data_IF_410586624161
#
_entry.id   IF_410586624161
#
_cell.length_a   1.000
_cell.length_b   1.000
_cell.length_c   1.000
_cell.angle_alpha   90.00
_cell.angle_beta   90.00
_cell.angle_gamma   90.00
#
_symmetry.space_group_name_H-M   'P 1'
#
loop_
_entity.id
_entity.type
_entity.pdbx_description
1 polymer ?
#
# COMPACT_ATOMS: atom_id res chain seq x y z
N UNK A 1 -1.19 -16.44 -0.07
CA UNK A 1 -1.57 -15.07 0.04
C UNK A 1 -1.16 -14.75 1.30
N UNK A 2 0.09 -13.26 1.37
CA UNK A 2 -0.15 -13.38 2.82
C UNK A 2 -0.16 -11.46 2.75
N UNK A 3 -1.08 -11.30 4.05
CA UNK A 3 -1.71 -9.81 4.11
C UNK A 3 -1.38 -9.61 5.65
N UNK A 4 -0.99 -8.26 6.38
CA UNK A 4 -0.28 -8.07 7.39
C UNK A 4 -1.73 -7.04 7.81
N UNK A 5 -2.02 -6.98 8.86
CA UNK A 5 -2.11 -5.95 9.77
C UNK A 5 -1.65 -5.30 10.94
N UNK A 6 -1.67 -3.57 10.80
CA UNK A 6 -0.69 -3.07 11.23
C UNK A 6 -2.19 -1.92 12.51
N UNK A 7 -2.06 -2.20 13.55
CA UNK A 7 -2.07 -1.15 14.71
C UNK A 7 -1.74 0.49 14.78
N UNK A 8 -2.41 1.28 13.80
CA UNK A 8 -1.37 2.41 13.96
C UNK A 8 -1.42 3.62 15.33
N UNK A 9 -2.30 3.01 16.09
CA UNK A 9 -1.69 3.68 17.57
C UNK A 9 -0.58 2.71 17.96
N UNK A 10 -0.46 1.47 17.92
CA UNK A 10 0.88 0.64 18.54
C UNK A 10 1.72 1.29 18.02
N UNK A 11 1.52 1.18 16.39
CA UNK A 11 3.17 1.88 15.60
C UNK A 11 3.37 3.18 16.03
N UNK A 12 2.52 4.33 15.94
CA UNK A 12 2.88 5.67 16.41
C UNK A 12 3.58 5.72 17.88
N UNK A 13 2.93 4.89 18.61
CA UNK A 13 3.50 4.93 20.12
C UNK A 13 5.08 4.56 20.12
N UNK A 14 5.53 3.26 19.52
CA UNK A 14 6.82 3.03 19.52
C UNK A 14 6.94 4.13 18.37
N UNK A 15 7.04 5.01 17.59
CA UNK A 15 7.46 6.09 16.29
C UNK A 15 6.71 7.11 16.90
N UNK A 16 7.02 7.99 17.71
CA UNK A 16 6.84 9.46 18.35
C UNK A 16 7.19 10.66 16.92
N UNK A 17 8.24 10.46 16.56
CA UNK A 17 8.29 11.55 15.36
C UNK A 17 8.22 11.13 13.67
N UNK A 18 8.10 11.69 12.89
CA UNK A 18 7.77 11.49 11.51
C UNK A 18 8.86 10.79 11.15
N UNK A 19 10.11 11.00 11.50
CA UNK A 19 11.35 10.63 11.04
C UNK A 19 11.78 9.42 11.54
N UNK A 20 11.62 8.57 12.39
CA UNK A 20 11.56 7.35 12.90
C UNK A 20 9.97 6.72 12.69
N UNK A 21 8.98 6.98 12.54
CA UNK A 21 7.57 6.65 11.44
C UNK A 21 8.07 6.16 10.36
N UNK A 22 8.50 7.17 9.28
CA UNK A 22 8.87 6.91 7.78
C UNK A 22 10.29 6.06 7.89
N UNK A 23 11.46 5.88 8.71
CA UNK A 23 12.50 4.80 8.86
C UNK A 23 11.49 3.36 9.12
N UNK A 24 10.83 3.50 10.29
CA UNK A 24 10.14 2.47 10.41
C UNK A 24 9.01 1.43 9.44
N UNK A 25 8.67 2.43 8.50
CA UNK A 25 7.47 2.13 7.44
C UNK A 25 8.77 2.09 6.31
N UNK A 26 9.44 2.24 6.36
CA UNK A 26 10.60 1.93 4.96
C UNK A 26 10.71 0.57 5.96
N UNK A 27 11.20 0.00 6.83
CA UNK A 27 11.79 -1.23 7.13
C UNK A 27 10.44 -2.36 7.03
N UNK A 28 8.88 -1.85 7.51
CA UNK A 28 7.70 -2.44 7.25
C UNK A 28 7.79 -3.04 5.94
N UNK A 29 8.17 -1.73 4.61
CA UNK A 29 7.76 -1.84 3.37
C UNK A 29 8.75 -2.50 2.93
N UNK A 30 9.91 -2.59 2.95
CA UNK A 30 11.10 -3.25 2.52
C UNK A 30 11.05 -5.01 2.66
N UNK A 31 10.39 -5.04 4.42
CA UNK A 31 10.27 -6.70 4.25
C UNK A 31 9.16 -7.51 3.47
N UNK A 32 8.10 -6.70 3.50
CA UNK A 32 6.37 -6.59 3.15
C UNK A 32 6.60 -7.03 1.63
N UNK A 33 7.90 -6.37 0.90
CA UNK A 33 7.85 -6.37 -0.40
C UNK A 33 9.12 -7.84 -0.47
N UNK A 34 10.02 -7.77 0.12
CA UNK A 34 11.22 -8.73 0.50
C UNK A 34 10.23 -10.16 0.35
N UNK A 35 9.26 -10.42 1.22
CA UNK A 35 8.01 -11.39 1.69
C UNK A 35 6.87 -11.64 0.71
N UNK A 36 7.18 -11.01 0.01
CA UNK A 36 5.67 -10.65 -1.48
C UNK A 36 4.22 -10.40 -0.21
N UNK A 37 4.26 -9.81 0.30
CA UNK A 37 3.04 -9.69 1.14
C UNK A 37 1.85 -8.75 0.07
N UNK A 38 0.84 -9.19 0.22
CA UNK A 38 0.48 -8.57 -0.95
C UNK A 38 -0.86 -7.35 -0.46
N UNK A 39 -1.32 -7.30 0.74
CA UNK A 39 -1.82 -6.34 1.50
C UNK A 39 -0.85 -5.71 2.95
N UNK A 40 -0.97 -4.58 2.95
CA UNK A 40 -0.68 -3.99 4.36
C UNK A 40 -2.03 -2.57 5.00
N UNK A 41 -2.90 -3.40 5.74
CA UNK A 41 -4.08 -3.37 6.26
C UNK A 41 -3.69 -2.26 7.68
N UNK A 42 -4.02 -1.49 7.69
CA UNK A 42 -3.89 -0.38 8.44
C UNK A 42 -5.24 0.15 9.46
N UNK A 43 -4.72 -0.71 10.16
CA UNK A 43 -6.38 -0.67 11.71
C UNK A 43 -6.12 0.95 12.26
N UNK A 44 -7.24 1.94 11.97
CA UNK A 44 -7.33 3.19 12.51
C UNK A 44 -8.36 3.16 13.48
N UNK A 45 -7.98 2.32 14.72
CA UNK A 45 -8.81 2.47 15.58
C UNK A 45 -9.11 4.13 16.20
N UNK A 46 -10.23 4.47 16.22
CA UNK A 46 -10.76 5.80 16.58
C UNK A 46 -10.03 6.68 17.51
N UNK A 47 -8.74 6.22 18.42
CA UNK A 47 -7.67 7.07 19.16
C UNK A 47 -6.92 7.59 18.22
N UNK A 48 -6.73 7.32 17.21
CA UNK A 48 -5.71 7.92 16.19
C UNK A 48 -6.15 8.74 15.02
N UNK A 49 -5.54 9.95 15.12
CA UNK A 49 -6.27 11.30 13.98
C UNK A 49 -6.03 10.55 12.79
N UNK A 50 -7.06 10.86 11.99
CA UNK A 50 -7.13 10.64 11.05
C UNK A 50 -6.29 11.13 9.82
N UNK A 51 -5.52 12.22 10.25
CA UNK A 51 -4.40 12.84 9.37
C UNK A 51 -3.52 11.80 9.91
N UNK A 52 -3.01 11.09 10.63
CA UNK A 52 -1.34 10.24 11.15
C UNK A 52 -2.11 9.17 9.98
N UNK A 53 -3.04 8.54 10.01
CA UNK A 53 -3.61 7.15 9.65
C UNK A 53 -3.18 7.35 7.83
N UNK A 54 -3.54 9.02 7.45
CA UNK A 54 -3.28 9.35 6.23
C UNK A 54 -2.12 9.48 6.16
N UNK A 55 -1.29 9.62 6.88
CA UNK A 55 -0.01 9.77 6.75
C UNK A 55 1.06 8.52 6.66
N UNK A 56 0.67 7.58 7.80
CA UNK A 56 1.43 6.26 7.58
C UNK A 56 0.85 5.57 6.00
N UNK A 57 -0.11 5.61 5.34
CA UNK A 57 -0.59 5.07 4.28
C UNK A 57 0.03 5.86 2.98
N UNK A 58 -0.03 7.06 2.92
CA UNK A 58 1.08 8.31 2.34
C UNK A 58 2.51 7.41 2.15
N UNK A 59 3.22 7.00 3.56
CA UNK A 59 4.23 6.86 3.61
C UNK A 59 4.59 5.55 2.72
N UNK A 60 3.86 4.68 3.48
CA UNK A 60 3.66 3.07 2.72
C UNK A 60 3.41 3.03 1.02
N UNK A 61 2.69 3.59 0.56
CA UNK A 61 2.39 4.38 -0.86
C UNK A 61 3.51 4.51 -1.69
N UNK A 62 4.29 5.76 -0.92
CA UNK A 62 5.43 6.29 -1.56
C UNK A 62 6.81 4.86 -1.89
N UNK A 63 6.26 4.50 -1.19
CA UNK A 63 7.98 3.36 -1.58
C UNK A 63 7.33 1.94 -2.52
N UNK A 64 6.47 2.12 -2.47
CA UNK A 64 5.70 1.40 -3.76
C UNK A 64 5.68 2.14 -4.73
N UNK A 65 5.71 3.07 -4.98
CA UNK A 65 5.60 3.83 -6.23
C UNK A 65 6.45 4.54 -6.80
N UNK A 66 6.79 4.57 -7.98
CA UNK A 66 8.05 4.67 -9.24
C UNK A 66 8.22 6.33 -8.60
N UNK A 67 8.80 6.65 -8.51
CA UNK A 67 9.36 8.42 -8.28
C UNK A 67 9.01 9.40 -9.18
N UNK A 68 9.07 8.59 -10.55
CA UNK A 68 8.55 10.12 -11.50
C UNK A 68 6.81 9.99 -11.51
N UNK A 69 5.98 8.93 -11.01
CA UNK A 69 4.22 9.35 -10.50
C UNK A 69 3.98 9.67 -9.67
N UNK A 70 4.96 10.14 -8.28
CA UNK A 70 4.85 10.35 -7.01
C UNK A 70 4.09 11.43 -7.19
N UNK A 71 3.99 12.49 -8.05
CA UNK A 71 3.29 13.90 -8.04
C UNK A 71 2.12 13.82 -8.65
N UNK A 72 1.62 12.82 -9.21
CA UNK A 72 0.23 12.88 -10.16
C UNK A 72 -0.60 11.66 -8.88
N UNK A 73 0.13 10.80 -8.23
CA UNK A 73 -0.17 10.04 -7.47
C UNK A 73 -0.57 10.49 -6.24
N UNK A 74 -0.01 11.44 -5.80
CA UNK A 74 -0.39 12.18 -4.83
C UNK A 74 -1.32 13.86 -4.78
N UNK A 75 -1.07 13.58 -5.85
CA UNK A 75 -1.47 15.16 -6.57
C UNK A 75 -3.09 15.37 -5.53
N UNK A 76 -4.40 14.86 -5.21
CA UNK A 76 -5.56 14.99 -4.61
C UNK A 76 -5.40 15.18 -2.97
N UNK A 77 -3.95 14.29 -2.41
CA UNK A 77 -3.74 14.20 -0.96
C UNK A 77 -2.89 14.74 -0.52
N UNK A 78 -1.94 15.13 -1.47
CA UNK A 78 -0.68 16.44 -0.86
C UNK A 78 -0.91 17.23 0.28
N UNK A 79 -2.00 18.15 0.10
CA UNK A 79 -2.71 18.76 0.48
C UNK A 79 -2.75 18.38 2.29
N UNK A 80 -3.26 17.53 2.43
CA UNK A 80 -3.91 16.16 3.45
C UNK A 80 -2.50 16.19 4.40
N UNK A 81 -1.51 15.91 3.78
CA UNK A 81 -0.38 15.53 4.50
C UNK A 81 0.88 16.65 5.12
N UNK A 82 1.34 16.05 5.81
CA UNK A 82 2.30 16.86 6.99
C UNK A 82 3.30 17.39 5.85
N UNK A 83 4.01 18.54 6.17
CA UNK A 83 4.72 19.51 5.14
C UNK A 83 6.40 18.07 4.74
N UNK A 84 6.52 18.48 4.18
CA UNK A 84 8.07 17.20 4.00
C UNK A 84 8.03 16.23 4.09
N UNK A 85 6.76 15.58 4.09
CA UNK A 85 6.79 13.68 4.52
C UNK A 85 7.38 13.57 3.39
N UNK A 86 7.08 13.57 2.12
CA UNK A 86 8.17 13.02 1.11
C UNK A 86 9.69 13.18 1.18
N UNK A 87 10.05 14.94 1.75
CA UNK A 87 11.38 14.54 1.86
C UNK A 87 12.17 13.29 2.60
N UNK A 88 11.40 12.72 3.62
CA UNK A 88 12.07 12.19 4.31
C UNK A 88 12.24 10.84 3.90
N UNK A 89 11.20 10.18 2.95
CA UNK A 89 11.19 9.64 2.16
C UNK A 89 12.00 8.88 1.11
N UNK A 90 12.19 10.56 0.77
CA UNK A 90 13.56 10.06 -0.52
C UNK A 90 14.78 10.20 0.28
N UNK A 91 15.02 10.05 1.07
CA UNK A 91 16.34 9.73 1.64
C UNK A 91 16.39 8.36 1.94
N UNK A 92 15.27 7.37 1.95
CA UNK A 92 15.36 6.15 2.19
C UNK A 92 16.07 5.40 0.77
N UNK A 93 16.24 4.32 1.25
CA UNK A 93 17.36 3.42 0.08
C UNK A 93 16.15 2.67 -0.57
N UNK A 94 16.08 2.58 -1.95
CA UNK A 94 15.06 2.09 -2.85
C UNK A 94 15.12 0.73 -2.52
N UNK A 95 13.60 0.03 -2.41
CA UNK A 95 13.53 -1.75 -1.89
C UNK A 95 14.11 -2.23 -3.36
N UNK A 96 14.86 -3.05 -2.54
CA UNK A 96 15.96 -3.52 -4.07
C UNK A 96 15.09 -4.34 -4.82
N UNK A 97 13.92 -5.25 -4.42
CA UNK A 97 13.35 -6.44 -4.55
C UNK A 97 12.26 -5.71 -5.97
N UNK A 98 12.19 -4.21 -5.92
CA UNK A 98 10.76 -3.60 -6.63
C UNK A 98 11.55 -2.57 -7.63
N UNK A 99 13.29 -2.45 -7.71
CA UNK A 99 14.33 -1.62 -8.18
C UNK A 99 13.38 -1.59 -9.65
N UNK A 100 13.08 -2.58 -10.73
CA UNK A 100 12.88 -2.17 -12.03
C UNK A 100 11.56 -1.85 -12.14
N UNK A 101 10.55 -2.59 -11.61
CA UNK A 101 9.49 -1.40 -11.01
C UNK A 101 9.22 -0.43 -10.64
N UNK A 102 10.35 0.38 -10.25
CA UNK A 102 9.99 1.71 -9.38
C UNK A 102 10.74 2.16 -10.72
N UNK A 103 11.86 1.89 -11.10
CA UNK A 103 12.64 2.64 -12.08
C UNK A 103 12.36 2.63 -13.74
N UNK A 104 11.19 1.40 -13.68
CA UNK A 104 10.83 1.14 -15.35
C UNK A 104 12.07 0.63 -15.98
N UNK A 105 11.93 -0.07 -17.15
CA UNK A 105 12.86 -0.51 -17.97
C UNK A 105 13.07 -0.18 -19.53
N UNK A 106 13.48 -0.04 -20.14
CA UNK A 106 13.45 0.70 -21.68
C UNK A 106 11.72 0.17 -22.45
N UNK A 107 11.34 -0.77 -22.05
CA UNK A 107 10.19 -1.54 -22.89
C UNK A 107 8.99 -1.67 -21.69
N UNK A 108 9.17 -1.75 -20.68
CA UNK A 108 8.36 -2.03 -20.03
C UNK A 108 8.14 -0.50 -18.75
N UNK A 109 6.92 0.06 -18.41
CA UNK A 109 6.63 1.28 -17.46
C UNK A 109 5.54 1.05 -16.60
N UNK A 110 5.48 1.38 -15.36
CA UNK A 110 4.31 2.35 -14.80
C UNK A 110 3.47 3.60 -15.24
N UNK A 111 2.75 3.44 -15.36
CA UNK A 111 1.94 5.33 -14.97
C UNK A 111 0.97 5.15 -15.21
N UNK A 112 0.12 6.58 -15.43
CA UNK A 112 -1.17 6.89 -14.48
C UNK A 112 -1.95 7.39 -15.56
N UNK A 113 -3.07 7.06 -15.63
CA UNK A 113 -4.08 7.73 -16.09
C UNK A 113 -4.71 9.04 -15.85
N UNK A 114 -4.11 9.67 -17.43
CA UNK A 114 -4.69 11.48 -17.08
C UNK A 114 -5.41 11.66 -18.11
N UNK A 115 -5.98 12.82 -18.20
CA UNK A 115 -6.61 13.54 -18.98
C UNK A 115 -5.99 14.71 -19.90
N UNK A 116 -5.56 14.26 -21.26
CA UNK A 116 -4.96 15.00 -22.70
C UNK A 116 -5.84 16.21 -22.35
N UNK A 117 -5.41 17.70 -21.92
CA UNK A 117 -6.35 18.72 -21.96
C UNK A 117 -7.71 18.78 -22.73
N UNK A 118 -8.82 18.43 -22.28
CA UNK A 118 -10.38 18.89 -22.49
C UNK A 118 -10.48 20.43 -22.51
N UNK A 119 -10.57 20.92 -23.61
CA UNK A 119 -11.12 22.28 -23.93
C UNK A 119 -12.47 21.86 -23.37
N UNK A 120 -12.93 22.61 -21.97
CA UNK A 120 -14.26 22.44 -21.63
C UNK A 120 -15.25 23.55 -22.49
N UNK A 121 -16.32 22.64 -22.83
CA UNK A 121 -17.13 23.62 -23.76
C UNK A 121 -17.79 24.31 -22.39
N UNK A 122 -18.51 25.33 -23.03
CA UNK A 122 -19.53 26.42 -22.48
C UNK A 122 -20.44 26.14 -23.15
N UNK A 123 -21.58 26.47 -22.24
CA UNK A 123 -23.07 26.84 -22.53
C UNK A 123 -23.19 27.89 -22.89
N UNK A 124 -24.55 28.16 -23.60
CA UNK A 124 -24.44 30.01 -23.84
C UNK A 124 -24.78 30.83 -22.75
N UNK A 125 -25.28 30.23 -21.85
CA UNK A 125 -25.42 31.12 -20.51
C UNK A 125 -24.14 31.00 -19.53
N UNK A 126 -22.72 31.08 -20.03
CA UNK A 126 -21.09 30.96 -19.46
C UNK A 126 -20.86 29.82 -18.86
N UNK A 127 -21.92 28.78 -18.32
CA UNK A 127 -21.57 27.89 -17.71
C UNK A 127 -20.85 26.80 -18.06
N UNK A 128 -19.92 26.32 -17.06
CA UNK A 128 -19.01 25.16 -18.08
C UNK A 128 -19.82 23.95 -17.49
N UNK A 129 -19.99 23.20 -19.01
CA UNK A 129 -20.73 21.85 -18.96
C UNK A 129 -19.71 20.80 -17.86
N UNK A 130 -20.58 19.83 -17.25
CA UNK A 130 -19.67 18.87 -16.27
C UNK A 130 -19.81 18.15 -17.58
N UNK A 131 -18.64 17.29 -17.16
CA UNK A 131 -18.32 15.62 -17.78
C UNK A 131 -18.83 14.72 -17.60
N UNK A 132 -19.51 13.95 -18.32
CA UNK A 132 -20.29 12.49 -18.21
C UNK A 132 -19.09 11.65 -17.69
N UNK A 133 -19.69 10.56 -16.94
CA UNK A 133 -18.85 8.93 -16.30
C UNK A 133 -18.28 8.53 -17.49
N UNK A 134 -18.83 8.55 -18.70
CA UNK A 134 -18.06 7.91 -19.85
C UNK A 134 -16.66 9.12 -21.02
N UNK A 135 -16.68 10.23 -20.04
CA UNK A 135 -15.90 11.51 -20.49
C UNK A 135 -15.08 11.43 -19.31
N UNK A 136 -14.76 10.09 -18.46
CA UNK A 136 -13.85 9.99 -17.38
C UNK A 136 -13.19 8.55 -17.44
N UNK A 137 -13.07 8.07 -18.98
CA UNK A 137 -12.05 7.06 -19.06
C UNK A 137 -11.22 7.75 -20.29
N UNK A 138 -9.74 7.78 -20.53
CA UNK A 138 -8.82 8.26 -20.98
C UNK A 138 -7.48 7.28 -21.88
N UNK A 139 -7.02 7.47 -23.28
CA UNK A 139 -5.99 6.49 -23.88
C UNK A 139 -4.84 6.74 -23.35
N UNK A 140 -4.83 8.31 -22.55
CA UNK A 140 -2.85 8.92 -22.54
C UNK A 140 -2.72 8.62 -20.82
N UNK A 141 -1.59 8.17 -21.13
CA UNK A 141 -0.73 7.51 -19.86
C UNK A 141 0.35 8.13 -19.31
N UNK A 142 0.68 9.16 -18.22
CA UNK A 142 1.94 9.63 -17.67
C UNK A 142 2.50 8.47 -17.65
N UNK A 143 3.82 8.15 -17.72
CA UNK A 143 4.74 7.58 -17.63
C UNK A 143 6.22 7.96 -17.01
N UNK A 144 5.89 9.75 -16.66
CA UNK A 144 7.56 10.17 -16.10
C UNK A 144 8.28 10.84 -16.78
N UNK A 145 7.56 10.43 -18.31
CA UNK A 145 8.48 11.13 -19.56
C UNK A 145 7.30 12.72 -19.83
N UNK A 146 8.16 13.50 -20.02
CA UNK A 146 7.94 14.67 -21.13
C UNK A 146 6.50 14.75 -21.98
N UNK A 147 6.32 13.44 -22.53
CA UNK A 147 5.20 13.68 -23.46
C UNK A 147 4.58 11.89 -22.87
N UNK A 148 3.18 11.81 -23.14
CA UNK A 148 2.65 10.87 -22.39
C UNK A 148 2.27 9.76 -23.44
N UNK A 149 1.92 8.77 -23.05
CA UNK A 149 1.64 7.70 -24.25
C UNK A 149 -0.11 7.59 -24.38
N UNK A 150 -0.57 7.46 -25.77
CA UNK A 150 -1.52 6.68 -26.01
C UNK A 150 -1.58 5.43 -26.13
N UNK A 151 -2.49 4.89 -25.29
CA UNK A 151 -2.89 3.45 -25.53
C UNK A 151 -3.30 2.96 -26.72
N UNK A 152 -2.72 1.80 -27.66
CA UNK A 152 -3.77 1.27 -28.84
C UNK A 152 -5.09 0.58 -28.11
N UNK A 153 -5.80 0.79 -27.33
CA UNK A 153 -7.07 -0.15 -26.90
C UNK A 153 -8.12 0.83 -27.16
N UNK A 154 -8.76 -0.16 -27.43
CA UNK A 154 -9.78 0.68 -28.06
C UNK A 154 -10.94 1.09 -27.16
N UNK A 155 -10.76 0.41 -25.65
CA UNK A 155 -11.69 1.09 -24.43
C UNK A 155 -10.62 1.85 -23.61
N UNK A 156 -10.98 3.51 -23.27
CA UNK A 156 -10.20 4.10 -22.81
C UNK A 156 -10.10 3.34 -21.44
N UNK A 157 -9.32 3.96 -20.40
CA UNK A 157 -9.40 3.41 -19.24
C UNK A 157 -9.61 4.33 -17.99
N UNK A 158 -10.10 4.17 -16.62
CA UNK A 158 -10.56 5.11 -15.81
C UNK A 158 -9.52 5.93 -15.38
N UNK A 159 -10.03 7.06 -15.47
CA UNK A 159 -8.47 8.45 -14.22
C UNK A 159 -8.07 8.31 -13.41
N UNK A 160 -7.21 8.01 -13.16
CA UNK A 160 -6.03 8.31 -12.28
C UNK A 160 -6.34 6.69 -11.52
N UNK A 161 -5.98 5.54 -12.05
CA UNK A 161 -5.46 4.54 -12.09
C UNK A 161 -4.39 4.73 -12.88
N UNK A 162 -3.47 3.66 -12.00
CA UNK A 162 -2.19 3.14 -12.33
C UNK A 162 -2.25 1.84 -12.81
N UNK A 163 -0.81 1.80 -14.12
CA UNK A 163 -1.12 0.80 -14.84
C UNK A 163 -0.12 0.78 -15.54
N UNK A 164 0.04 -0.83 -15.57
CA UNK A 164 1.75 -1.35 -16.52
C UNK A 164 1.53 -1.70 -18.07
N UNK A 165 2.60 -0.75 -18.54
CA UNK A 165 2.69 -0.53 -20.12
C UNK A 165 3.98 -0.91 -20.89
N UNK A 166 3.36 -1.77 -21.33
CA UNK A 166 4.42 -1.72 -22.99
C UNK A 166 4.60 -0.80 -23.73
N UNK A 167 5.64 0.10 -23.66
CA UNK A 167 6.03 0.90 -24.24
C UNK A 167 6.12 0.72 -26.23
N UNK A 168 6.32 -0.21 -26.33
CA UNK A 168 6.53 -0.60 -28.13
C UNK A 168 5.55 -1.23 -28.54
N UNK A 169 4.55 -1.09 -27.61
CA UNK A 169 3.19 -2.41 -28.06
C UNK A 169 2.16 -1.17 -27.80
N UNK A 170 2.32 -0.21 -26.44
CA UNK A 170 1.47 1.20 -26.32
C UNK A 170 0.40 0.29 -25.76
N UNK A 171 0.40 -1.13 -25.09
CA UNK A 171 -0.60 -1.82 -24.20
C UNK A 171 -0.54 -1.96 -22.81
N UNK A 172 -1.90 -1.69 -22.31
CA UNK A 172 -2.24 -2.21 -20.80
C UNK A 172 -1.64 -3.89 -20.63
N UNK A 173 -0.73 -4.04 -19.58
CA UNK A 173 -0.28 -5.63 -19.69
C UNK A 173 -0.23 -5.85 -18.18
N UNK A 174 -0.30 -7.30 -17.63
CA UNK A 174 -0.33 -6.98 -16.62
C UNK A 174 0.88 -6.90 -15.39
N UNK A 175 0.60 -6.22 -14.81
CA UNK A 175 2.50 -6.03 -14.24
C UNK A 175 2.93 -7.44 -13.24
N UNK A 176 2.45 -8.34 -12.78
CA UNK A 176 2.74 -8.96 -12.27
C UNK A 176 3.68 -9.97 -13.00
N UNK A 177 2.81 -10.02 -14.57
CA UNK A 177 3.71 -11.00 -15.79
C UNK A 177 4.83 -10.61 -16.20
N UNK A 178 5.01 -9.37 -15.70
CA UNK A 178 6.53 -8.18 -16.29
C UNK A 178 7.46 -8.37 -15.43
N UNK A 179 6.71 -7.86 -14.24
CA UNK A 179 8.13 -7.21 -13.06
C UNK A 179 8.07 -8.45 -12.00
N UNK A 180 7.06 -9.77 -12.07
CA UNK A 180 7.12 -10.60 -11.33
C UNK A 180 6.12 -10.10 -9.57
N UNK A 181 6.56 -9.07 -8.90
CA UNK A 181 6.14 -8.80 -7.40
C UNK A 181 5.86 -7.00 -7.82
N UNK A 182 4.28 -6.57 -8.02
CA UNK A 182 4.66 -4.97 -8.00
C UNK A 182 4.17 -4.05 -6.92
N UNK A 183 4.05 -5.19 -5.77
CA UNK A 183 4.25 -4.20 -4.25
C UNK A 183 3.40 -4.47 -3.67
N UNK A 184 2.50 -4.01 -2.90
CA UNK A 184 1.19 -4.52 -1.56
C UNK A 184 0.19 -3.24 -1.57
N UNK A 185 -1.14 -3.84 -1.70
CA UNK A 185 -2.18 -3.12 -1.77
C UNK A 185 -2.17 -2.48 -0.36
N UNK A 186 -2.79 -1.32 -0.35
CA UNK A 186 -2.82 -0.56 1.55
C UNK A 186 -4.45 -0.06 1.42
N UNK A 187 -5.09 -1.04 2.60
CA UNK A 187 -6.32 -0.31 2.88
C UNK A 187 -6.63 0.11 4.37
N UNK A 188 -7.08 0.76 4.64
CA UNK A 188 -7.54 1.00 6.05
C UNK A 188 -8.89 0.63 6.59
N UNK A 189 -8.53 -0.11 7.86
CA UNK A 189 -9.70 -0.66 8.27
C UNK A 189 -9.98 0.37 9.35
N UNK A 190 -11.22 0.40 9.72
CA UNK A 190 -12.35 1.77 10.88
C UNK A 190 -11.85 1.06 12.27
N UNK A 191 -12.15 -0.99 12.46
CA UNK A 191 -12.26 -1.71 13.54
C UNK A 191 -12.39 -2.69 13.63
N UNK A 192 -11.86 -3.36 14.20
CA UNK A 192 -11.35 -4.70 14.29
C UNK A 192 -12.23 -5.83 13.37
N UNK A 193 -13.56 -5.84 13.57
CA UNK A 193 -14.11 -6.24 12.25
C UNK A 193 -14.47 -6.52 10.79
N UNK A 194 -14.01 -4.76 10.60
CA UNK A 194 -13.76 -4.43 9.28
C UNK A 194 -12.44 -4.39 9.00
N UNK A 195 -11.34 -5.17 9.53
CA UNK A 195 -10.41 -5.76 9.23
C UNK A 195 -10.96 -7.19 8.16
N UNK A 196 -11.63 -7.76 8.80
CA UNK A 196 -12.20 -8.72 7.79
C UNK A 196 -12.87 -8.92 7.24
N UNK A 197 -13.58 -8.16 7.55
CA UNK A 197 -15.30 -8.11 6.66
C UNK A 197 -15.30 -6.92 4.91
N UNK A 198 -14.56 -5.82 5.08
CA UNK A 198 -14.06 -5.59 4.38
C UNK A 198 -13.03 -5.95 3.09
N UNK A 199 -12.34 -7.27 3.92
CA UNK A 199 -11.29 -7.69 3.10
C UNK A 199 -11.77 -7.75 1.41
N UNK A 200 -10.20 -7.73 0.63
CA UNK A 200 -11.01 -7.58 -0.76
C UNK A 200 -11.11 -9.19 -1.73
N UNK A 201 -11.67 -9.38 -2.54
CA UNK A 201 -11.59 -10.60 -2.82
C UNK A 201 -12.49 -11.61 -1.98
N UNK A 202 -12.30 -13.00 -1.77
CA UNK A 202 -13.09 -14.16 -1.09
C UNK A 202 -12.71 -14.22 0.68
N UNK A 203 -12.16 -12.78 0.59
CA UNK A 203 -11.71 -12.64 1.98
C UNK A 203 -10.45 -13.12 2.68
N UNK A 204 -9.96 -13.23 4.07
CA UNK A 204 -8.87 -14.10 4.73
C UNK A 204 -9.58 -15.53 4.83
N UNK A 205 -8.73 -16.64 5.22
CA UNK A 205 -9.47 -18.33 5.49
C UNK A 205 -8.72 -18.19 6.93
N UNK A 206 -7.71 -17.26 7.26
CA UNK A 206 -6.92 -17.15 8.50
C UNK A 206 -6.72 -15.88 8.84
N UNK A 207 -6.71 -15.50 9.65
CA UNK A 207 -6.30 -14.25 10.97
C UNK A 207 -5.82 -14.84 11.85
N UNK A 208 -4.13 -14.32 12.23
CA UNK A 208 -3.61 -14.77 13.26
C UNK A 208 -3.33 -13.31 14.05
N UNK A 209 -2.80 -13.35 15.19
CA UNK A 209 -2.87 -12.43 16.37
C UNK A 209 -1.65 -12.46 16.49
N UNK A 210 -0.87 -11.39 16.27
CA UNK A 210 0.49 -11.59 17.12
C UNK A 210 0.85 -10.31 17.99
N UNK A 211 0.96 -11.08 18.90
CA UNK A 211 1.90 -10.39 20.65
C UNK A 211 2.68 -9.47 20.28
N UNK A 212 2.54 -8.34 20.63
CA UNK A 212 4.18 -7.51 20.45
C UNK A 212 5.07 -6.79 21.97
N UNK A 213 5.62 -6.81 21.76
CA UNK A 213 6.19 -6.31 23.31
C UNK A 213 6.01 -7.06 24.45
N UNK A 214 5.80 -8.36 24.31
CA UNK A 214 5.81 -9.35 25.83
C UNK A 214 7.13 -9.55 26.40
N UNK A 215 7.23 -9.35 28.01
CA UNK A 215 8.58 -9.42 28.65
C UNK A 215 9.46 -11.03 28.42
N UNK A 216 10.80 -11.29 28.43
CA UNK A 216 11.14 -12.76 28.00
C UNK A 216 10.80 -13.69 28.47
N UNK A 217 9.76 -13.75 29.77
CA UNK A 217 9.20 -14.73 30.67
C UNK A 217 8.18 -15.47 29.85
N UNK A 218 7.45 -15.35 29.18
CA UNK A 218 6.56 -15.89 28.00
C UNK A 218 7.65 -16.65 26.96
N UNK A 219 7.54 -17.65 26.94
CA UNK A 219 8.36 -18.54 26.26
C UNK A 219 7.50 -18.31 24.91
N UNK A 220 7.72 -18.61 24.13
CA UNK A 220 7.41 -18.05 22.65
C UNK A 220 6.46 -19.31 22.44
N UNK A 221 5.35 -19.57 22.34
CA UNK A 221 4.69 -20.44 22.39
C UNK A 221 4.60 -20.91 21.30
N UNK A 222 5.78 -21.97 20.86
CA UNK A 222 5.19 -22.92 19.40
C UNK A 222 5.34 -22.59 18.12
N UNK A 223 6.31 -22.73 17.45
CA UNK A 223 5.66 -23.00 15.51
C UNK A 223 4.77 -22.36 15.44
N UNK A 224 5.44 -20.96 14.64
CA UNK A 224 5.01 -20.62 13.62
C UNK A 224 5.11 -21.57 12.65
N UNK A 225 4.74 -23.01 12.47
CA UNK A 225 4.98 -23.81 11.29
C UNK A 225 4.17 -22.94 9.99
N UNK A 226 4.38 -23.12 9.10
CA UNK A 226 3.61 -22.89 7.66
C UNK A 226 2.57 -22.81 8.14
N UNK A 227 1.80 -21.85 8.32
CA UNK A 227 -0.02 -21.89 8.57
C UNK A 227 -0.57 -22.52 7.11
N UNK A 228 -1.21 -23.18 7.43
CA UNK A 228 -1.37 -23.87 6.10
C UNK A 228 -3.02 -23.30 5.56
N UNK A 229 -3.02 -22.23 4.29
CA UNK A 229 -4.10 -21.26 3.92
C UNK A 229 -3.62 -20.78 2.90
N UNK A 230 -4.41 -20.80 1.62
CA UNK A 230 -4.37 -20.13 0.58
C UNK A 230 -4.26 -18.34 0.64
N UNK A 231 -4.83 -17.59 1.98
CA UNK A 231 -4.83 -16.16 2.39
C UNK A 231 -5.36 -15.97 3.54
N UNK A 232 -4.03 -15.68 4.57
CA UNK A 232 -3.65 -15.54 5.86
C UNK A 232 -3.03 -14.36 5.92
N UNK A 233 -4.09 -13.18 7.00
CA UNK A 233 -3.87 -11.96 7.44
C UNK A 233 -3.28 -12.39 9.25
N UNK A 234 -1.56 -11.53 8.82
CA UNK A 234 -1.00 -11.61 10.50
C UNK A 234 -1.18 -10.02 11.05
N UNK A 235 -1.92 -9.87 12.10
CA UNK A 235 -2.46 -9.07 12.81
C UNK A 235 -1.28 -8.39 14.16
N UNK A 236 -0.42 -7.30 13.99
CA UNK A 236 0.59 -6.87 14.69
C UNK A 236 0.10 -5.40 15.79
N UNK A 237 0.12 -5.83 16.78
CA UNK A 237 0.23 -4.85 18.04
C UNK A 237 -1.03 -4.52 17.78
N UNK A 238 -2.47 -5.10 17.79
CA UNK A 238 -3.76 -5.35 17.73
C UNK A 238 -4.24 -6.18 18.91
N UNK A 239 -3.43 -5.16 20.52
CA UNK A 239 -4.28 -5.97 21.67
C UNK A 239 -5.79 -5.31 21.95
N UNK A 240 -6.18 -6.58 22.67
CA UNK A 240 -7.46 -6.44 22.95
C UNK A 240 -8.29 -7.87 22.90
N UNK A 241 -9.29 -7.89 23.70
CA UNK A 241 -9.96 -9.33 23.82
C UNK A 241 -10.73 -9.78 22.07
N UNK A 242 -11.75 -8.17 22.14
CA UNK A 242 -12.11 -8.64 20.71
C UNK A 242 -11.18 -8.77 19.86
N UNK A 243 -10.22 -8.39 19.45
CA UNK A 243 -9.19 -9.01 18.37
C UNK A 243 -8.86 -10.44 18.49
N UNK A 244 -8.31 -11.07 20.08
CA UNK A 244 -8.64 -12.74 20.39
C UNK A 244 -9.49 -13.31 19.60
N UNK A 245 -10.36 -13.01 20.28
CA UNK A 245 -11.42 -13.54 19.85
C UNK A 245 -12.22 -13.38 18.08
N UNK A 246 -11.78 -13.04 17.20
CA UNK A 246 -11.77 -12.81 15.84
C UNK A 246 -10.58 -13.61 15.10
N UNK A 247 -9.58 -13.60 15.79
CA UNK A 247 -8.45 -14.43 15.34
C UNK A 247 -8.37 -15.91 15.50
N UNK A 248 -8.19 -16.92 14.55
CA UNK A 248 -8.28 -18.27 14.21
C UNK A 248 -7.12 -18.72 15.45
N UNK A 249 -5.90 -18.13 15.72
CA UNK A 249 -4.89 -18.28 16.17
C UNK A 249 -4.01 -17.04 16.61
N UNK A 250 -3.44 -17.41 17.89
CA UNK A 250 -2.42 -16.04 18.53
C UNK A 250 -1.04 -16.58 18.85
N UNK A 251 -0.04 -15.99 18.61
CA UNK A 251 1.40 -15.71 18.25
C UNK A 251 1.76 -14.95 19.32
N UNK A 252 3.02 -14.86 19.80
CA UNK A 252 4.40 -14.18 20.65
C UNK A 252 5.12 -13.50 19.57
N UNK A 253 4.82 -12.68 19.40
CA UNK A 253 6.12 -12.21 17.83
C UNK A 253 6.95 -11.57 18.55
N UNK A 254 8.66 -12.13 18.28
CA UNK A 254 9.61 -11.41 18.70
C UNK A 254 9.83 -10.26 18.84
N UNK A 255 10.60 -9.18 19.54
CA UNK A 255 10.97 -7.65 18.92
C UNK A 255 9.40 -7.35 20.23
N UNK A 256 10.30 -6.08 20.78
CA UNK A 256 9.29 -4.55 21.54
C UNK A 256 8.48 -4.01 21.11
N UNK A 257 8.61 -3.75 19.51
CA UNK A 257 7.85 -3.22 18.51
C UNK A 257 7.59 -3.58 17.43
N UNK A 258 6.40 -2.75 16.61
CA UNK A 258 5.99 -3.45 16.16
C UNK A 258 6.27 -4.57 14.30
N UNK A 259 7.31 -3.36 13.92
CA UNK A 259 8.42 -2.99 13.03
C UNK A 259 9.56 -4.83 12.97
N UNK A 260 9.90 -4.56 14.51
CA UNK A 260 10.97 -6.13 14.55
C UNK A 260 9.63 -7.31 14.35
N UNK A 261 8.75 -6.64 15.29
CA UNK A 261 8.03 -8.30 14.89
C UNK A 261 7.29 -8.54 13.90
N UNK A 262 7.24 -7.77 12.94
CA UNK A 262 7.04 -8.08 11.30
C UNK A 262 7.92 -8.73 10.63
N UNK A 263 9.50 -8.15 10.73
CA UNK A 263 10.53 -8.50 10.60
C UNK A 263 10.94 -10.38 10.29
N UNK A 264 10.58 -9.97 12.32
CA UNK A 264 10.74 -11.73 13.20
C UNK A 264 9.90 -12.69 12.18
N UNK A 265 8.21 -12.34 12.04
CA UNK A 265 7.22 -13.09 11.63
C UNK A 265 7.20 -13.49 10.20
N UNK A 266 7.72 -12.53 9.50
CA UNK A 266 7.80 -12.53 8.21
C UNK A 266 8.87 -13.92 7.78
N UNK A 267 10.05 -13.64 8.68
CA UNK A 267 11.26 -14.30 8.33
C UNK A 267 10.87 -15.86 8.33
N UNK A 268 9.81 -16.38 8.86
CA UNK A 268 9.36 -17.66 9.56
C UNK A 268 8.31 -18.01 7.89
N UNK A 269 7.63 -17.47 7.95
CA UNK A 269 6.34 -17.58 7.60
C UNK A 269 6.79 -18.26 5.76
N UNK A 270 7.32 -17.59 5.23
CA UNK A 270 7.85 -17.27 3.64
C UNK A 270 9.30 -18.11 3.16
#
# INVERSE_FOLDING_TARGET
>A
MTSICINAETLCRHNKGLEQLTYALHQISRNACQYEVKEIVILGSGKVEESKILTICAILQYFITPKYLVKEVFRNSINKLPNKVFKKCYKMPIIGKLKDYLQGTKDNREGISIIKNIKRRKRDDGKVIKLNKNEKSTKFIQIGEKEMIEINEDNGIPLGVRVSINIKDKKIVNGEDIWGYVGYNIRIAKDYTSIFTEAGGDGYEKGILIKVGINGNDKPRSDLSKSTGSRIIYCFGCNGKEMEELCDEIVVGYGNRVEDAIVSVLSVIT
#
